data_IF_622972600643
#
_entry.id   IF_622972600643
#
_cell.length_a   1.000
_cell.length_b   1.000
_cell.length_c   1.000
_cell.angle_alpha   90.00
_cell.angle_beta   90.00
_cell.angle_gamma   90.00
#
_symmetry.space_group_name_H-M   'P 1'
#
loop_
_entity.id
_entity.type
_entity.pdbx_description
1 polymer ?
#
# COMPACT_ATOMS: atom_id res chain seq x y z
N UNK A 1 -13.49 -5.75 -11.04
CA UNK A 1 -12.83 -6.55 -9.88
C UNK A 1 -11.90 -5.50 -9.05
N UNK A 2 -11.05 -5.31 -8.44
CA UNK A 2 -10.46 -4.48 -7.78
C UNK A 2 -9.13 -3.55 -8.22
N UNK A 3 -8.90 -2.44 -8.16
CA UNK A 3 -7.47 -1.72 -8.85
C UNK A 3 -6.26 -2.20 -8.18
N UNK A 4 -5.44 -3.51 -9.19
CA UNK A 4 -4.29 -3.70 -8.66
C UNK A 4 -3.24 -3.05 -9.20
N UNK A 5 -1.95 -2.79 -8.13
CA UNK A 5 -1.23 -1.92 -8.74
C UNK A 5 0.12 -2.78 -8.03
N UNK A 6 1.09 -2.87 -9.10
CA UNK A 6 2.51 -3.68 -8.83
C UNK A 6 3.33 -2.52 -7.96
N UNK A 7 3.57 -3.38 -6.17
CA UNK A 7 4.26 -2.28 -5.38
C UNK A 7 5.65 -2.77 -5.32
N UNK A 8 6.56 -2.00 -4.39
CA UNK A 8 7.91 -2.74 -4.03
C UNK A 8 8.01 -1.59 -2.72
N UNK A 9 8.30 -2.51 -1.93
CA UNK A 9 8.78 -2.26 -0.14
C UNK A 9 10.16 -2.48 -0.24
N UNK A 10 10.72 -1.28 0.63
CA UNK A 10 11.79 -1.44 1.16
C UNK A 10 11.89 -1.03 2.21
N UNK A 11 13.09 -1.96 3.11
CA UNK A 11 13.91 -0.83 4.13
C UNK A 11 15.22 -1.59 4.19
N UNK A 12 16.23 -0.29 4.73
CA UNK A 12 17.81 -1.07 4.71
C UNK A 12 18.20 -1.65 3.69
N UNK A 13 17.57 -1.34 2.56
CA UNK A 13 18.65 -1.77 1.57
C UNK A 13 17.95 -3.04 1.03
N UNK A 14 16.82 -3.98 1.44
CA UNK A 14 16.16 -5.33 1.05
C UNK A 14 14.43 -4.24 0.62
N UNK A 15 14.29 -5.16 -0.55
CA UNK A 15 13.24 -4.78 -0.82
C UNK A 15 12.38 -6.34 -1.24
N UNK A 16 10.68 -5.97 -0.88
CA UNK A 16 10.20 -7.18 -1.32
C UNK A 16 9.26 -6.57 -2.91
N UNK A 17 8.71 -7.12 -3.42
CA UNK A 17 7.56 -6.87 -4.30
C UNK A 17 6.26 -7.67 -4.29
N UNK A 18 5.07 -7.01 -4.16
CA UNK A 18 4.09 -7.62 -4.38
C UNK A 18 2.84 -6.90 -5.78
N UNK A 19 1.71 -7.23 -5.10
CA UNK A 19 0.62 -7.00 -5.56
C UNK A 19 -0.25 -6.25 -4.65
N UNK A 20 -0.52 -4.80 -4.57
CA UNK A 20 -1.46 -3.77 -3.70
C UNK A 20 -2.42 -3.70 -4.40
N UNK A 21 -3.18 -3.76 -3.79
CA UNK A 21 -4.72 -3.00 -4.33
C UNK A 21 -4.79 -2.04 -3.63
N UNK A 22 -5.12 -0.88 -4.21
CA UNK A 22 -5.82 0.03 -4.84
C UNK A 22 -7.08 0.69 -3.65
N UNK A 23 -7.09 0.73 -2.48
CA UNK A 23 -8.31 0.68 -1.15
C UNK A 23 -8.72 2.20 -0.71
N UNK A 24 -9.49 3.07 -1.08
CA UNK A 24 -9.75 4.36 -0.62
C UNK A 24 -10.55 3.86 0.57
N UNK A 25 -11.59 2.69 0.74
CA UNK A 25 -12.20 2.49 1.93
C UNK A 25 -11.23 2.64 3.39
N UNK A 26 -9.45 1.89 3.02
CA UNK A 26 -8.85 1.91 4.07
C UNK A 26 -8.37 3.51 4.06
N UNK A 27 -8.95 4.33 5.10
CA UNK A 27 -8.61 5.78 5.54
C UNK A 27 -7.70 5.73 6.40
N UNK A 28 -6.77 6.61 6.98
CA UNK A 28 -6.26 6.91 7.67
C UNK A 28 -5.28 8.47 7.11
N UNK A 29 -5.09 9.38 8.93
CA UNK A 29 -4.06 10.18 8.28
C UNK A 29 -2.89 10.49 8.34
N UNK A 30 -1.90 9.34 8.30
CA UNK A 30 -1.07 9.22 7.33
C UNK A 30 -0.62 7.80 6.48
N UNK A 31 0.07 7.85 5.94
CA UNK A 31 0.70 6.93 4.39
C UNK A 31 0.73 5.26 5.03
N UNK A 32 0.25 4.27 4.83
CA UNK A 32 -0.08 2.64 5.53
C UNK A 32 -0.67 2.12 4.39
N UNK A 33 0.02 0.92 4.80
CA UNK A 33 -0.62 -0.24 4.20
C UNK A 33 -0.51 -1.41 5.21
N UNK A 34 -1.60 -2.76 4.15
CA UNK A 34 -0.97 -3.80 4.75
C UNK A 34 0.17 -4.41 4.57
N UNK A 35 0.91 -5.53 5.62
CA UNK A 35 1.42 -6.68 5.15
C UNK A 35 1.36 -7.61 5.39
N UNK A 36 1.42 -8.51 4.53
CA UNK A 36 1.41 -10.01 4.86
C UNK A 36 2.60 -10.33 5.49
N UNK A 37 2.50 -11.37 6.47
CA UNK A 37 3.17 -12.07 6.92
C UNK A 37 4.78 -12.51 6.51
N UNK A 38 4.16 -13.06 5.49
CA UNK A 38 5.69 -13.70 4.35
C UNK A 38 6.40 -12.77 3.81
N UNK A 39 5.50 -11.54 3.73
CA UNK A 39 6.55 -10.80 2.79
C UNK A 39 7.06 -10.14 4.02
N UNK A 40 6.47 -9.61 5.05
CA UNK A 40 7.32 -8.94 6.29
C UNK A 40 8.25 -9.65 6.80
N UNK A 41 8.66 -11.29 6.96
CA UNK A 41 9.58 -12.11 7.14
C UNK A 41 10.88 -11.72 6.36
N UNK A 42 10.69 -11.68 5.04
CA UNK A 42 11.47 -11.49 4.16
C UNK A 42 12.11 -10.31 3.98
N UNK A 43 11.35 -8.82 3.96
CA UNK A 43 12.01 -8.24 3.94
C UNK A 43 12.51 -7.32 5.72
N UNK A 44 11.94 -7.97 7.03
CA UNK A 44 12.23 -7.15 8.01
C UNK A 44 13.27 -8.47 8.71
N UNK A 45 12.60 -9.53 8.46
CA UNK A 45 13.68 -10.58 9.47
C UNK A 45 12.99 -10.61 10.92
N UNK A 46 14.13 -11.04 11.55
CA UNK A 46 13.85 -10.81 13.31
C UNK A 46 13.74 -9.29 13.94
N UNK A 47 14.22 -8.03 13.05
CA UNK A 47 14.29 -7.26 13.19
C UNK A 47 13.07 -6.26 13.32
N UNK A 48 12.26 -7.03 13.74
CA UNK A 48 10.64 -5.71 13.74
C UNK A 48 9.94 -5.36 14.89
N UNK A 49 10.62 -3.94 15.00
CA UNK A 49 9.91 -3.35 15.98
C UNK A 49 8.61 -3.24 15.51
N UNK A 50 7.42 -3.55 16.50
CA UNK A 50 6.10 -3.39 16.19
C UNK A 50 5.44 -2.54 17.60
N UNK A 51 4.37 -2.29 17.40
CA UNK A 51 3.44 -1.74 18.24
C UNK A 51 1.97 -2.31 17.81
N UNK A 52 1.16 -2.76 19.41
CA UNK A 52 -0.56 -3.06 18.57
C UNK A 52 -0.98 -1.75 18.91
N UNK A 53 -1.81 -1.46 17.98
CA UNK A 53 -2.46 -0.08 17.90
C UNK A 53 -3.89 -0.33 17.40
N UNK A 54 -5.00 0.42 18.25
CA UNK A 54 -6.56 -0.34 18.20
C UNK A 54 -6.98 0.36 16.91
N UNK A 55 -7.81 0.03 15.88
CA UNK A 55 -8.35 0.56 14.58
C UNK A 55 -9.95 0.10 14.80
N UNK A 56 -10.56 1.43 14.30
CA UNK A 56 -11.93 0.85 13.89
C UNK A 56 -12.25 0.53 12.64
N UNK A 57 -12.97 -0.50 12.23
CA UNK A 57 -13.29 -0.58 10.63
C UNK A 57 -14.67 0.00 10.49
N UNK A 58 -14.58 -0.36 9.11
CA UNK A 58 -15.57 0.49 8.13
C UNK A 58 -17.22 -0.04 8.82
N UNK A 59 -17.21 -1.30 9.03
CA UNK A 59 -18.28 -1.43 10.12
C UNK A 59 -18.60 -1.37 11.05
N UNK A 60 -17.91 -0.55 11.88
CA UNK A 60 -17.57 -0.17 13.53
C UNK A 60 -17.06 -0.99 14.33
N UNK A 61 -16.88 -1.86 13.86
CA UNK A 61 -15.71 -3.36 14.55
C UNK A 61 -14.64 -2.44 14.96
N UNK A 62 -14.20 -3.17 16.17
CA UNK A 62 -12.80 -2.72 16.70
C UNK A 62 -11.58 -3.75 16.49
N UNK A 63 -10.27 -3.29 16.17
CA UNK A 63 -9.30 -4.59 15.93
C UNK A 63 -8.06 -4.27 16.56
N UNK A 64 -7.66 -4.90 16.90
CA UNK A 64 -5.98 -4.37 17.22
C UNK A 64 -5.12 -5.36 16.33
N UNK A 65 -4.13 -4.38 15.94
CA UNK A 65 -3.62 -4.83 14.79
C UNK A 65 -1.87 -4.39 15.15
N UNK A 66 -1.07 -5.35 14.61
CA UNK A 66 0.57 -5.21 15.04
C UNK A 66 0.88 -3.93 14.14
N UNK A 67 1.46 -3.51 14.41
CA UNK A 67 2.01 -2.22 12.92
C UNK A 67 3.48 -1.53 13.25
N UNK A 68 4.39 -1.51 12.11
CA UNK A 68 5.55 -1.07 12.54
C UNK A 68 5.96 0.18 13.31
N UNK A 69 6.97 0.50 14.09
CA UNK A 69 6.92 2.26 14.33
C UNK A 69 7.66 2.48 13.44
N UNK A 70 8.84 1.69 13.00
CA UNK A 70 9.25 2.67 11.38
C UNK A 70 8.78 2.84 10.50
N UNK A 71 8.89 3.58 9.73
CA UNK A 71 8.41 3.43 7.99
C UNK A 71 8.81 2.97 6.96
N UNK A 72 8.40 2.00 6.16
CA UNK A 72 8.88 1.67 5.05
C UNK A 72 8.79 2.25 3.83
N UNK A 73 10.08 2.23 2.65
CA UNK A 73 9.75 3.19 2.03
C UNK A 73 8.70 2.02 0.41
N UNK A 74 7.79 2.84 0.08
CA UNK A 74 6.91 2.22 -0.82
C UNK A 74 6.99 3.20 -2.15
N UNK A 75 7.25 2.23 -3.13
CA UNK A 75 7.23 2.75 -4.30
C UNK A 75 6.20 2.20 -4.87
N UNK A 76 5.53 2.56 -5.86
CA UNK A 76 4.67 2.22 -7.35
C UNK A 76 5.21 1.80 -8.24
N UNK A 77 5.16 0.69 -8.78
CA UNK A 77 6.15 0.01 -10.08
C UNK A 77 5.00 -0.05 -11.26
N UNK A 78 5.03 0.86 -11.83
CA UNK A 78 4.41 1.39 -13.21
C UNK A 78 5.13 0.90 -14.41
N UNK A 79 4.59 0.46 -15.64
CA UNK A 79 4.69 -0.44 -17.30
C UNK A 79 6.66 0.71 -17.60
N UNK A 80 6.41 2.31 -17.15
CA UNK A 80 7.54 2.86 -18.17
C UNK A 80 8.34 3.97 -16.50
N UNK A 81 7.51 3.88 -15.89
CA UNK A 81 8.15 4.59 -14.44
C UNK A 81 8.10 3.80 -12.86
N UNK A 82 8.58 4.26 -12.20
CA UNK A 82 8.94 3.63 -10.77
C UNK A 82 8.97 4.84 -9.87
N UNK A 83 7.57 5.09 -8.92
CA UNK A 83 6.99 5.92 -8.14
C UNK A 83 7.43 6.11 -7.00
N UNK A 84 8.11 7.37 -6.41
CA UNK A 84 8.47 7.19 -4.54
C UNK A 84 9.88 7.23 -4.33
N UNK A 85 10.03 7.16 -3.21
CA UNK A 85 9.48 6.21 -2.15
C UNK A 85 8.74 7.50 -1.55
N UNK A 86 7.54 6.58 -1.08
CA UNK A 86 6.38 7.56 -0.03
C UNK A 86 7.31 6.44 0.86
N UNK A 87 6.94 7.27 2.33
CA UNK A 87 7.42 6.47 3.85
C UNK A 87 6.26 5.82 4.09
N UNK A 88 5.88 4.91 4.99
CA UNK A 88 4.04 4.45 4.63
C UNK A 88 4.94 3.30 6.07
N UNK A 89 3.69 3.63 6.87
CA UNK A 89 3.79 2.66 8.09
C UNK A 89 3.18 1.23 7.83
N UNK A 90 3.22 -0.58 7.87
CA UNK A 90 2.85 -1.32 7.87
C UNK A 90 2.11 -2.10 8.84
N UNK A 91 1.37 -2.92 8.49
CA UNK A 91 0.15 -3.65 9.36
C UNK A 91 0.67 -4.99 8.70
N UNK A 92 0.82 -5.79 10.31
CA UNK A 92 0.85 -6.90 9.53
C UNK A 92 -0.27 -8.32 9.41
N UNK A 93 -0.42 -8.34 8.54
CA UNK A 93 -2.04 -9.00 8.53
C UNK A 93 -1.43 -10.71 8.14
N UNK A 94 -2.65 -11.12 8.52
CA UNK A 94 -2.56 -12.49 8.36
C UNK A 94 -2.70 -13.32 6.90
N UNK A 95 -3.30 -12.50 6.10
CA UNK A 95 -3.99 -12.25 5.05
C UNK A 95 -3.08 -12.36 3.92
N UNK A 96 -3.51 -12.29 2.39
CA UNK A 96 -1.93 -12.19 1.13
C UNK A 96 -1.94 -11.33 0.72
N UNK A 97 -2.96 -10.49 0.67
CA UNK A 97 -3.49 -8.86 0.12
C UNK A 97 -2.57 -7.65 0.98
N UNK A 98 -1.87 -6.90 0.01
CA UNK A 98 -1.41 -5.28 0.09
C UNK A 98 -2.31 -4.58 0.22
N UNK A 99 -2.83 -4.06 0.52
CA UNK A 99 -3.97 -2.95 1.00
C UNK A 99 -2.96 -1.14 0.73
N UNK A 100 -3.67 -0.55 0.07
CA UNK A 100 -2.69 0.85 -0.15
C UNK A 100 -3.81 1.96 0.79
N UNK A 101 -3.44 2.10 1.40
CA UNK A 101 -4.96 3.54 1.99
C UNK A 101 -5.03 4.47 1.09
N UNK A 102 -5.89 5.61 1.20
CA UNK A 102 -6.27 6.66 0.48
C UNK A 102 -4.85 7.82 0.71
N UNK A 103 -4.47 7.82 1.96
CA UNK A 103 -3.07 9.11 2.09
C UNK A 103 -1.76 8.58 1.00
N UNK A 104 -1.60 7.05 1.33
CA UNK A 104 -0.52 6.58 0.17
C UNK A 104 -0.75 6.66 -1.21
N UNK A 105 -2.06 6.21 -1.69
CA UNK A 105 -2.48 6.26 -2.88
C UNK A 105 -2.42 8.32 -3.43
N UNK A 106 -3.11 8.81 -2.75
CA UNK A 106 -2.76 10.34 -2.80
C UNK A 106 -1.15 11.00 -2.80
N UNK A 107 -0.26 10.59 -1.98
CA UNK A 107 1.08 11.04 -2.24
C UNK A 107 1.61 9.97 -3.29
N UNK A 108 1.48 9.24 -3.52
CA UNK A 108 2.51 8.46 -5.04
C UNK A 108 1.33 8.95 -6.68
N UNK A 109 0.47 9.92 -6.14
CA UNK A 109 -0.60 10.28 -7.38
C UNK A 109 -1.01 9.42 -7.89
N UNK A 110 -1.62 8.69 -7.19
CA UNK A 110 -2.35 7.68 -7.88
C UNK A 110 -4.10 8.45 -8.25
N UNK A 111 -4.68 8.34 -9.41
CA UNK A 111 -5.87 8.61 -9.28
C UNK A 111 -6.87 7.47 -10.05
N UNK A 112 -8.36 7.09 -9.01
CA UNK A 112 -8.78 5.84 -9.75
C UNK A 112 -9.44 5.99 -10.40
N UNK A 113 -9.60 5.64 -11.60
CA UNK A 113 -10.42 6.09 -12.71
C UNK A 113 -12.06 5.15 -12.62
N UNK A 114 -11.81 3.86 -13.25
CA UNK A 114 -12.20 2.80 -12.73
C UNK A 114 -11.67 1.44 -12.12
N UNK A 115 -12.13 1.18 -10.97
CA UNK A 115 -11.22 0.39 -10.19
C UNK A 115 -11.95 -1.08 -10.25
N UNK A 116 -13.43 -1.51 -10.92
CA UNK A 116 -13.54 -2.71 -11.54
C UNK A 116 -12.97 -2.94 -12.81
N UNK A 117 -12.37 -2.25 -14.00
CA UNK A 117 -12.04 -2.52 -14.89
C UNK A 117 -10.43 -2.00 -14.68
N UNK A 118 -9.93 -1.86 -13.37
CA UNK A 118 -8.62 -1.49 -13.06
C UNK A 118 -7.92 -0.37 -13.63
N UNK A 119 -8.57 0.72 -14.20
CA UNK A 119 -8.73 1.64 -15.02
C UNK A 119 -7.93 2.90 -14.11
N UNK A 120 -6.77 3.67 -14.16
CA UNK A 120 -5.80 4.54 -13.29
C UNK A 120 -5.42 5.23 -14.52
N UNK A 121 -4.80 6.00 -13.74
CA UNK A 121 -3.71 7.20 -14.08
C UNK A 121 -2.82 7.71 -13.17
N UNK A 122 -1.47 8.31 -13.20
CA UNK A 122 -1.26 9.43 -12.27
C UNK A 122 -1.67 11.00 -12.60
N UNK A 123 -2.03 11.69 -11.68
CA UNK A 123 -2.81 12.98 -11.30
C UNK A 123 -2.71 13.69 -12.41
N UNK A 124 -1.36 13.92 -12.48
CA UNK A 124 -0.82 14.53 -13.92
C UNK A 124 -1.11 14.39 -15.36
N UNK A 125 -1.92 13.32 -15.52
CA UNK A 125 -1.84 12.38 -16.45
C UNK A 125 -3.86 12.57 -16.85
N UNK A 126 -4.47 12.66 -15.92
CA UNK A 126 -5.94 12.56 -15.68
C UNK A 126 -6.07 13.63 -17.00
N UNK A 127 -7.11 12.62 -17.68
CA UNK A 127 -7.89 13.07 -18.85
C UNK A 127 -7.03 13.18 -20.28
N UNK A 128 -5.84 12.54 -19.98
CA UNK A 128 -4.61 12.69 -20.95
C UNK A 128 -4.64 11.44 -21.52
N UNK A 129 -3.92 10.39 -20.43
CA UNK A 129 -3.99 9.28 -20.17
C UNK A 129 -4.01 7.98 -19.14
N UNK A 130 -4.56 6.88 -19.85
CA UNK A 130 -5.50 5.95 -19.03
C UNK A 130 -4.34 5.22 -19.11
N UNK A 131 -3.91 4.28 -17.58
CA UNK A 131 -3.54 2.94 -17.22
C UNK A 131 -4.10 1.81 -17.40
N UNK A 132 -3.64 0.77 -17.42
CA UNK A 132 -4.28 -0.62 -16.77
C UNK A 132 -3.76 -1.09 -15.22
N UNK A 133 -4.35 -1.54 -14.73
CA UNK A 133 -3.94 -2.37 -13.28
C UNK A 133 -3.33 -3.71 -14.04
N UNK A 134 -2.72 -4.22 -12.90
CA UNK A 134 -2.51 -5.89 -13.27
C UNK A 134 -3.50 -6.81 -12.81
#
# INVERSE_FOLDING_TARGET
MVLRLRVRICRGGKCVEGVGIANSGFAGDEPEITLPRALARELLGEGLSLTLVERVLADGSRVTLARTTERLDVYLVAEDEVRGPVKARAYIVGGQLILLNDCLLSALRVVIIDPRDGIWCFREELGKRERQGM
#
